data_IF_547875981508
#
_entry.id   IF_547875981508
#
_cell.length_a   1.000
_cell.length_b   1.000
_cell.length_c   1.000
_cell.angle_alpha   90.00
_cell.angle_beta   90.00
_cell.angle_gamma   90.00
#
_symmetry.space_group_name_H-M   'P 1'
#
loop_
_entity.id
_entity.type
_entity.pdbx_description
1 polymer ?
#
# COMPACT_ATOMS: atom_id res chain seq x y z
N UNK A 1 13.60 4.78 -13.89
CA UNK A 1 12.87 4.62 -13.15
C UNK A 1 11.28 4.24 -13.52
N UNK A 2 10.48 3.76 -14.65
CA UNK A 2 9.20 2.98 -14.53
C UNK A 2 9.35 1.33 -14.55
N UNK A 3 10.46 0.85 -14.15
CA UNK A 3 10.94 -0.35 -13.83
C UNK A 3 10.54 0.15 -12.53
N UNK A 4 11.17 0.53 -11.98
CA UNK A 4 11.92 0.92 -10.45
C UNK A 4 10.28 0.96 -9.63
N UNK A 5 9.17 1.73 -10.55
CA UNK A 5 8.01 2.09 -9.75
C UNK A 5 7.24 1.00 -9.65
N UNK A 6 7.14 -0.12 -11.07
CA UNK A 6 6.94 -1.33 -11.12
C UNK A 6 7.00 -2.00 -9.58
N UNK A 7 8.17 -2.01 -9.66
CA UNK A 7 8.78 -3.05 -8.19
C UNK A 7 8.31 -2.44 -7.29
N UNK A 8 8.39 -1.02 -7.03
CA UNK A 8 7.42 -0.48 -5.88
C UNK A 8 6.04 -0.54 -5.62
N UNK A 9 5.36 -0.74 -6.39
CA UNK A 9 4.00 -0.93 -6.87
C UNK A 9 3.82 -2.72 -6.22
N UNK A 10 3.81 -3.38 -6.54
CA UNK A 10 4.29 -4.88 -6.61
C UNK A 10 4.49 -5.13 -5.33
N UNK A 11 5.66 -4.53 -4.87
CA UNK A 11 6.15 -5.10 -3.81
C UNK A 11 5.70 -4.37 -2.85
N UNK A 12 4.99 -3.46 -2.58
CA UNK A 12 3.84 -2.69 -1.23
C UNK A 12 2.83 -3.31 -1.35
N UNK A 13 2.32 -3.23 -2.90
CA UNK A 13 1.02 -4.68 -2.52
C UNK A 13 0.62 -5.27 -2.24
N UNK A 14 2.16 -6.09 -2.72
CA UNK A 14 2.14 -8.09 -1.59
C UNK A 14 2.28 -7.35 -0.20
N UNK A 15 3.47 -6.84 0.13
CA UNK A 15 3.88 -6.50 1.82
C UNK A 15 2.90 -6.16 2.18
N UNK A 16 2.44 -4.92 2.22
CA UNK A 16 1.37 -4.15 3.15
C UNK A 16 0.35 -5.57 3.95
N UNK A 17 -0.24 -5.84 3.58
CA UNK A 17 -1.46 -6.54 3.88
C UNK A 17 -0.90 -8.18 4.51
N UNK A 18 0.08 -8.58 3.87
CA UNK A 18 1.00 -9.63 4.71
C UNK A 18 1.48 -9.25 6.05
N UNK A 19 1.95 -8.37 5.81
CA UNK A 19 2.63 -7.87 7.06
C UNK A 19 1.43 -7.94 8.07
N UNK A 20 0.23 -6.90 8.33
CA UNK A 20 -0.90 -6.48 9.21
C UNK A 20 -1.32 -8.04 9.64
N UNK A 21 -1.54 -8.47 8.54
CA UNK A 21 -2.19 -10.22 8.88
C UNK A 21 -1.00 -11.42 9.94
N UNK A 22 0.18 -10.89 9.31
CA UNK A 22 1.63 -11.60 10.51
C UNK A 22 1.15 -10.92 12.19
N UNK A 23 0.98 -9.61 12.11
CA UNK A 23 0.63 -9.09 12.97
C UNK A 23 -0.17 -9.93 14.01
N UNK A 24 -1.57 -9.58 13.50
CA UNK A 24 -2.88 -10.29 13.90
C UNK A 24 -2.74 -11.48 14.41
N UNK A 25 -1.68 -12.37 13.80
CA UNK A 25 -1.46 -13.92 14.13
C UNK A 25 -0.68 -13.85 14.97
N UNK A 26 0.41 -12.91 15.35
CA UNK A 26 1.21 -13.37 16.76
C UNK A 26 0.33 -13.24 17.79
N UNK A 27 -1.02 -12.92 18.29
CA UNK A 27 -1.68 -13.13 19.42
C UNK A 27 -3.14 -14.20 19.00
N UNK A 28 -3.37 -14.70 20.39
CA UNK A 28 -4.36 -15.71 19.69
C UNK A 28 -5.67 -14.83 19.62
N UNK A 29 -6.23 -15.49 19.63
CA UNK A 29 -7.53 -15.19 18.91
C UNK A 29 -8.43 -14.47 20.61
N UNK A 30 -8.99 -13.56 20.37
CA UNK A 30 -9.45 -12.55 21.77
C UNK A 30 -8.28 -11.78 23.04
N UNK A 31 -7.28 -11.84 22.30
CA UNK A 31 -6.25 -11.63 23.48
C UNK A 31 -6.05 -9.59 23.28
N UNK A 32 -6.58 -9.63 24.85
CA UNK A 32 -6.83 -7.86 24.56
C UNK A 32 -5.49 -7.13 24.41
N UNK A 33 -4.14 -7.66 24.32
CA UNK A 33 -2.83 -6.96 23.71
C UNK A 33 -2.22 -6.98 22.34
N UNK A 34 -3.44 -7.57 20.75
CA UNK A 34 -3.26 -7.70 20.25
C UNK A 34 -3.82 -6.36 19.82
N UNK A 35 -4.90 -5.22 19.89
CA UNK A 35 -4.71 -3.74 19.85
C UNK A 35 -3.73 -3.00 19.89
N UNK A 36 -3.27 -3.33 20.90
CA UNK A 36 -1.93 -2.56 21.48
C UNK A 36 -0.58 -2.91 20.53
N UNK A 37 -0.67 -4.23 19.91
CA UNK A 37 0.42 -4.76 19.05
C UNK A 37 0.24 -4.11 17.80
N UNK A 38 -0.56 -3.98 17.27
CA UNK A 38 -1.10 -3.33 15.81
C UNK A 38 -1.21 -1.20 16.12
N UNK A 39 -1.33 -0.95 17.24
CA UNK A 39 -0.46 0.82 17.45
C UNK A 39 0.93 0.53 17.56
N UNK A 40 1.52 -0.28 18.53
CA UNK A 40 2.98 -0.49 18.24
C UNK A 40 3.63 -0.58 16.69
N UNK A 41 2.59 -1.46 15.92
CA UNK A 41 2.72 -1.88 14.60
C UNK A 41 2.69 -0.26 13.77
N UNK A 42 2.01 0.30 13.66
CA UNK A 42 1.68 1.76 13.06
C UNK A 42 2.53 2.74 13.88
N UNK A 43 2.49 2.72 14.84
CA UNK A 43 3.57 3.98 15.52
C UNK A 43 4.68 3.49 14.77
N UNK A 44 5.46 2.06 14.68
CA UNK A 44 6.91 1.96 14.03
C UNK A 44 6.81 2.58 12.47
N UNK A 45 5.51 2.88 11.62
CA UNK A 45 5.42 2.76 10.38
C UNK A 45 5.65 4.40 10.35
N UNK A 46 5.05 5.39 11.92
CA UNK A 46 5.21 6.72 11.25
C UNK A 46 6.25 7.01 12.11
N UNK A 47 6.89 6.63 12.54
CA UNK A 47 8.68 6.93 13.10
C UNK A 47 9.39 6.63 11.59
N UNK A 48 9.51 5.51 10.54
CA UNK A 48 9.82 6.11 9.56
C UNK A 48 9.53 7.40 9.01
N UNK A 49 8.21 7.43 8.86
CA UNK A 49 7.59 8.71 7.86
C UNK A 49 8.18 9.63 8.39
N UNK A 50 8.61 10.03 10.30
CA UNK A 50 9.00 11.18 10.47
C UNK A 50 10.81 11.41 10.08
N UNK A 51 11.39 10.21 10.27
CA UNK A 51 12.76 10.86 9.99
C UNK A 51 13.21 10.52 8.68
N UNK A 52 12.33 9.87 7.92
CA UNK A 52 12.80 9.79 6.24
C UNK A 52 12.70 11.09 5.55
N UNK A 53 12.05 11.90 5.95
CA UNK A 53 12.25 13.08 5.21
C UNK A 53 13.03 14.24 5.66
N UNK A 54 13.50 14.07 7.00
CA UNK A 54 14.93 14.91 7.97
C UNK A 54 16.30 14.17 7.12
N UNK A 55 16.57 12.57 6.56
CA UNK A 55 17.40 11.83 6.28
C UNK A 55 17.98 12.60 4.42
N UNK A 56 16.81 12.74 4.12
CA UNK A 56 16.42 13.19 2.40
C UNK A 56 16.63 14.69 2.22
N UNK A 57 16.23 15.26 3.10
CA UNK A 57 16.27 16.36 3.05
C UNK A 57 17.81 17.19 2.53
N UNK A 58 18.58 16.78 3.12
CA UNK A 58 20.04 17.02 2.59
C UNK A 58 20.52 16.85 1.00
N UNK A 59 19.81 15.47 0.66
CA UNK A 59 20.14 14.75 -0.34
C UNK A 59 19.18 15.91 -1.78
N UNK A 60 17.90 16.45 -1.14
CA UNK A 60 16.95 17.38 -1.76
C UNK A 60 18.05 18.67 -2.18
N UNK A 61 18.67 19.21 -1.12
CA UNK A 61 19.22 20.21 -1.08
C UNK A 61 20.50 20.24 -1.95
N UNK A 62 21.17 19.43 -1.98
CA UNK A 62 22.23 19.33 -2.77
C UNK A 62 22.29 18.56 -4.04
N UNK A 63 20.44 18.53 -4.41
CA UNK A 63 19.66 17.78 -5.70
C UNK A 63 20.17 16.68 -6.15
N UNK A 64 20.93 15.83 -5.06
CA UNK A 64 21.34 14.44 -5.60
C UNK A 64 20.03 13.26 -5.25
N UNK A 65 19.43 13.38 -6.16
CA UNK A 65 18.64 12.84 -5.87
C UNK A 65 18.12 10.85 -5.85
N UNK A 66 19.74 10.99 -6.54
CA UNK A 66 19.90 9.58 -6.45
C UNK A 66 20.46 8.96 -5.63
N UNK A 67 21.32 9.98 -4.63
CA UNK A 67 21.62 9.63 -3.45
C UNK A 67 20.63 9.12 -2.10
N UNK A 68 19.76 9.87 -2.23
CA UNK A 68 18.49 9.84 -1.53
C UNK A 68 17.65 8.41 -1.92
N UNK A 69 17.54 8.09 -3.17
CA UNK A 69 17.39 6.98 -3.55
C UNK A 69 17.96 5.47 -3.00
N UNK A 70 19.03 6.01 -3.20
CA UNK A 70 20.21 4.92 -3.02
C UNK A 70 20.12 4.61 -1.28
N UNK A 71 20.11 5.91 -0.43
CA UNK A 71 19.69 5.64 0.96
C UNK A 71 18.53 4.73 1.22
N UNK A 72 17.72 4.99 0.75
CA UNK A 72 16.27 4.70 0.94
C UNK A 72 16.06 3.11 0.63
N UNK A 73 17.14 2.71 -0.47
CA UNK A 73 17.52 1.37 -1.12
C UNK A 73 18.01 0.32 0.32
N UNK A 74 19.52 1.44 0.87
CA UNK A 74 20.15 0.82 1.97
C UNK A 74 19.22 0.44 3.00
N UNK A 75 18.62 1.20 3.19
CA UNK A 75 17.44 1.15 4.41
C UNK A 75 16.27 0.08 4.20
N UNK A 76 15.95 -0.22 2.84
CA UNK A 76 15.14 -1.40 2.64
C UNK A 76 15.93 -2.96 2.42
N UNK A 77 16.96 -2.80 2.40
CA UNK A 77 17.85 -3.93 2.20
C UNK A 77 17.95 -4.40 3.42
N UNK A 78 18.63 -3.11 4.41
CA UNK A 78 18.54 -3.86 6.10
C UNK A 78 17.67 -4.20 6.81
N UNK A 79 16.44 -3.64 6.49
CA UNK A 79 15.15 -4.69 7.11
C UNK A 79 15.09 -6.16 6.93
N UNK A 80 14.90 -6.08 5.12
CA UNK A 80 15.03 -7.28 4.89
C UNK A 80 16.07 -8.14 5.00
N UNK A 81 17.43 -7.95 5.17
CA UNK A 81 18.64 -8.62 6.07
C UNK A 81 18.31 -9.32 7.14
N UNK A 82 17.52 -8.00 8.31
CA UNK A 82 17.06 -8.09 9.51
C UNK A 82 15.92 -9.03 9.67
N UNK A 83 15.15 -8.86 8.67
CA UNK A 83 13.65 -10.10 8.88
C UNK A 83 14.48 -11.63 8.22
N UNK A 84 15.41 -11.52 7.47
CA UNK A 84 16.05 -12.86 7.37
C UNK A 84 16.28 -13.74 8.19
N UNK A 85 17.73 -13.03 8.62
CA UNK A 85 17.95 -13.53 9.93
C UNK A 85 17.50 -13.65 10.86
N UNK A 86 16.05 -12.90 11.34
CA UNK A 86 15.52 -13.13 12.73
C UNK A 86 14.10 -13.75 12.42
N UNK A 87 13.62 -13.66 11.45
CA UNK A 87 11.86 -14.26 11.57
C UNK A 87 11.73 -15.67 12.08
N UNK A 88 12.94 -16.44 11.64
CA UNK A 88 12.56 -18.06 12.37
C UNK A 88 12.62 -17.41 14.23
N UNK A 89 13.37 -16.57 14.62
CA UNK A 89 13.58 -15.99 15.98
C UNK A 89 12.08 -15.42 16.56
N UNK A 90 11.64 -14.47 15.81
CA UNK A 90 10.95 -13.79 16.69
C UNK A 90 9.19 -13.89 16.30
N UNK A 91 9.11 -15.11 15.13
CA UNK A 91 7.83 -15.34 14.79
C UNK A 91 7.66 -16.54 14.30
N UNK A 92 8.94 -17.38 14.78
CA UNK A 92 8.66 -18.96 14.48
C UNK A 92 8.26 -19.67 13.15
N UNK A 93 6.84 -19.85 13.38
CA UNK A 93 6.02 -20.97 11.81
C UNK A 93 5.42 -19.75 11.23
N UNK A 94 5.14 -18.51 12.29
CA UNK A 94 3.63 -17.74 11.62
C UNK A 94 4.29 -16.48 10.01
N UNK A 95 3.64 -16.84 9.45
CA UNK A 95 3.65 -16.45 8.00
C UNK A 95 5.03 -17.17 7.09
N UNK A 96 5.20 -18.64 7.41
CA UNK A 96 6.05 -19.44 7.22
C UNK A 96 5.10 -20.06 5.67
N UNK A 97 3.69 -20.69 5.98
CA UNK A 97 3.27 -21.63 4.75
C UNK A 97 1.63 -20.19 5.20
N UNK A 98 1.27 -20.20 3.89
CA UNK A 98 -0.53 -20.04 3.73
C UNK A 98 -1.04 -20.57 4.69
N UNK A 99 -1.97 -19.68 5.13
CA UNK A 99 -3.24 -20.26 6.17
C UNK A 99 -4.26 -21.27 5.03
N UNK A 100 -4.30 -20.58 3.41
CA UNK A 100 -4.94 -21.50 2.93
C UNK A 100 -4.48 -21.73 1.63
N UNK A 101 -3.84 -23.09 1.32
CA UNK A 101 -3.10 -23.12 0.43
C UNK A 101 -4.11 -23.41 -0.90
N UNK A 102 -3.82 -22.85 -2.09
CA UNK A 102 -4.85 -23.16 -2.90
C UNK A 102 -4.10 -24.18 -3.74
N UNK A 103 -4.77 -25.10 -4.24
CA UNK A 103 -4.98 -26.28 -5.18
C UNK A 103 -4.42 -25.93 -6.27
N UNK A 104 -3.99 -27.23 -6.54
CA UNK A 104 -3.00 -27.09 -8.06
C UNK A 104 -4.23 -26.59 -9.16
N UNK A 105 -5.75 -27.07 -9.16
CA UNK A 105 -6.31 -26.58 -10.20
C UNK A 105 -6.84 -25.01 -9.89
N UNK A 106 -7.14 -24.65 -8.58
CA UNK A 106 -7.06 -22.87 -8.43
C UNK A 106 -5.75 -22.47 -8.73
N UNK A 107 -4.65 -22.69 -8.35
CA UNK A 107 -3.52 -21.80 -8.84
C UNK A 107 -3.78 -21.94 -10.55
N UNK A 108 -3.57 -22.86 -11.00
CA UNK A 108 -4.12 -23.04 -12.76
C UNK A 108 -4.98 -21.93 -13.33
N UNK A 109 -6.25 -21.79 -12.17
CA UNK A 109 -7.29 -21.04 -12.74
C UNK A 109 -6.33 -19.32 -12.32
N UNK A 110 -6.38 -18.68 -11.43
CA UNK A 110 -5.56 -18.08 -10.82
C UNK A 110 -5.08 -17.65 -11.53
N UNK A 111 -3.87 -18.30 -11.80
CA UNK A 111 -2.15 -18.05 -12.65
C UNK A 111 -3.21 -17.50 -14.38
N UNK A 112 -3.67 -18.70 -14.60
CA UNK A 112 -4.34 -17.72 -16.59
C UNK A 112 -5.63 -16.73 -15.95
N UNK A 113 -5.81 -16.44 -15.28
CA UNK A 113 -6.56 -15.36 -14.68
C UNK A 113 -6.01 -13.96 -14.53
N UNK A 114 -4.59 -14.30 -13.86
CA UNK A 114 -3.76 -12.93 -14.13
C UNK A 114 -2.46 -12.80 -15.35
N UNK A 115 -2.87 -13.72 -15.86
CA UNK A 115 -1.83 -13.95 -17.23
C UNK A 115 -2.49 -13.06 -18.42
N UNK A 116 -4.46 -13.46 -18.35
CA UNK A 116 -5.02 -12.88 -19.28
C UNK A 116 -5.55 -11.35 -18.65
N UNK A 117 -5.26 -11.12 -17.59
CA UNK A 117 -5.25 -9.69 -17.40
C UNK A 117 -3.80 -8.43 -17.53
N UNK A 118 -3.05 -8.84 -17.16
CA UNK A 118 -1.76 -9.12 -17.39
C UNK A 118 -1.78 -8.12 -19.05
N UNK A 119 -1.85 -9.52 -19.93
CA UNK A 119 -2.12 -9.21 -21.61
C UNK A 119 -3.13 -8.18 -21.79
N UNK A 120 -4.12 -8.29 -21.41
CA UNK A 120 -5.30 -7.33 -21.50
C UNK A 120 -4.65 -5.98 -21.33
N UNK A 121 -4.12 -5.88 -20.29
CA UNK A 121 -3.58 -4.16 -20.12
C UNK A 121 -2.78 -4.08 -20.71
N UNK A 122 -1.79 -4.70 -20.85
CA UNK A 122 -0.79 -4.48 -21.83
C UNK A 122 -1.29 -4.07 -23.33
N UNK A 123 -1.99 -5.26 -23.95
CA UNK A 123 -2.93 -4.49 -25.09
C UNK A 123 -3.56 -3.20 -25.51
N UNK A 124 -4.65 -2.54 -23.91
CA UNK A 124 -4.70 -1.68 -23.83
C UNK A 124 -4.30 -0.36 -23.87
N UNK A 125 -2.79 -0.56 -22.85
CA UNK A 125 -1.63 0.45 -23.38
C UNK A 125 -1.32 0.90 -24.27
N UNK A 126 -0.56 -0.78 -25.22
CA UNK A 126 0.03 -0.23 -26.68
C UNK A 126 -1.13 0.12 -27.59
N UNK A 127 -2.65 -0.30 -27.42
CA UNK A 127 -3.73 0.43 -28.63
C UNK A 127 -3.41 1.82 -28.09
N UNK A 128 -3.74 2.75 -26.92
CA UNK A 128 -3.50 3.44 -26.27
C UNK A 128 -2.23 4.85 -26.68
N UNK A 129 -1.29 3.71 -26.96
CA UNK A 129 -0.03 4.44 -27.71
C UNK A 129 -0.41 4.35 -28.80
N UNK A 130 -0.52 3.67 -29.39
CA UNK A 130 -0.43 3.44 -31.23
C UNK A 130 -1.19 5.06 -31.79
N UNK A 131 -2.62 4.70 -30.87
CA UNK A 131 -4.02 5.74 -31.14
C UNK A 131 -3.82 7.61 -30.69
N UNK A 132 -2.18 7.18 -30.00
CA UNK A 132 -2.23 8.59 -29.38
C UNK A 132 -2.97 9.08 -28.30
N UNK A 133 -4.04 8.13 -28.09
CA UNK A 133 -4.91 8.73 -26.68
C UNK A 133 -4.51 8.59 -25.25
N UNK A 134 -3.36 8.00 -25.33
CA UNK A 134 -3.06 8.02 -24.08
C UNK A 134 -2.53 9.42 -23.45
N UNK A 135 -3.32 9.93 -22.61
CA UNK A 135 -3.26 10.92 -21.75
C UNK A 135 -3.38 10.82 -20.23
N UNK A 136 -2.64 11.89 -19.63
CA UNK A 136 -2.96 11.28 -18.22
C UNK A 136 -3.94 11.62 -17.59
N UNK A 137 -5.33 12.27 -18.11
CA UNK A 137 -6.66 12.26 -17.92
C UNK A 137 -6.85 10.88 -17.62
N UNK A 138 -7.15 9.70 -19.10
CA UNK A 138 -7.42 8.95 -19.09
C UNK A 138 -6.76 7.96 -18.54
N UNK A 139 -5.47 7.93 -17.74
CA UNK A 139 -4.85 7.10 -16.80
C UNK A 139 -5.48 7.62 -15.59
N UNK A 140 -5.43 8.73 -15.07
CA UNK A 140 -6.26 8.85 -13.93
C UNK A 140 -7.05 8.51 -14.04
N UNK A 141 -8.99 8.80 -14.73
CA UNK A 141 -9.59 8.47 -14.65
C UNK A 141 -10.20 6.59 -15.00
N UNK A 142 -9.02 6.16 -15.28
CA UNK A 142 -8.98 4.64 -15.03
C UNK A 142 -8.73 4.12 -13.70
N UNK A 143 -8.06 4.91 -13.04
CA UNK A 143 -7.50 4.60 -11.92
C UNK A 143 -8.76 5.08 -10.80
N UNK A 144 -9.37 6.01 -11.29
CA UNK A 144 -10.06 6.29 -10.47
C UNK A 144 -11.13 5.55 -10.64
N UNK A 145 -11.56 5.06 -11.69
CA UNK A 145 -13.00 3.95 -11.90
C UNK A 145 -12.65 2.90 -11.31
N UNK A 146 -11.53 2.09 -11.45
CA UNK A 146 -10.87 0.81 -10.95
C UNK A 146 -10.97 1.04 -9.35
N UNK A 147 -10.38 2.40 -9.07
CA UNK A 147 -10.59 2.48 -7.18
C UNK A 147 -11.95 2.25 -6.38
N UNK A 148 -12.99 2.96 -7.60
CA UNK A 148 -14.21 2.63 -6.75
C UNK A 148 -15.14 1.22 -7.21
N UNK A 149 -14.65 0.76 -8.48
CA UNK A 149 -15.65 -0.50 -8.86
C UNK A 149 -15.05 -1.71 -8.52
N UNK A 150 -13.76 -1.41 -7.99
CA UNK A 150 -12.91 -2.80 -7.32
C UNK A 150 -13.59 -3.38 -5.86
N UNK A 151 -13.64 -2.54 -5.17
CA UNK A 151 -14.10 -2.46 -3.53
C UNK A 151 -15.50 -3.14 -3.71
N UNK A 152 -16.44 -2.45 -4.88
CA UNK A 152 -18.03 -2.67 -4.86
C UNK A 152 -17.40 -4.46 -5.36
N UNK A 153 -17.30 -4.68 -6.49
CA UNK A 153 -17.10 -6.23 -6.77
C UNK A 153 -16.24 -7.06 -5.67
N UNK A 154 -15.52 -6.25 -5.10
CA UNK A 154 -15.01 -7.07 -4.05
C UNK A 154 -15.97 -7.77 -2.68
N UNK A 155 -17.17 -6.28 -2.43
CA UNK A 155 -17.81 -6.69 -1.41
C UNK A 155 -19.29 -7.62 -1.79
N UNK A 156 -19.31 -7.32 -3.12
CA UNK A 156 -20.64 -7.80 -3.89
C UNK A 156 -20.48 -9.61 -3.75
N UNK A 157 -19.20 -9.52 -4.38
CA UNK A 157 -18.47 -11.49 -4.25
C UNK A 157 -18.49 -11.59 -3.01
N UNK A 158 -17.91 -10.98 -1.97
CA UNK A 158 -18.21 -11.57 -0.07
C UNK A 158 -19.35 -11.92 0.05
N UNK A 159 -20.53 -10.92 0.17
CA UNK A 159 -21.53 -10.61 0.44
C UNK A 159 -22.38 -12.33 -0.50
N UNK A 160 -22.74 -12.20 -1.86
CA UNK A 160 -23.26 -13.28 -2.72
C UNK A 160 -22.35 -14.79 -2.67
N UNK A 161 -21.07 -14.80 -2.00
CA UNK A 161 -20.48 -16.29 -2.13
C UNK A 161 -21.39 -17.32 -0.98
N UNK A 162 -21.13 -18.27 -1.26
CA UNK A 162 -21.98 -19.39 -0.72
C UNK A 162 -21.17 -20.37 0.62
N UNK A 163 -19.97 -19.87 0.28
CA UNK A 163 -18.67 -19.85 1.15
C UNK A 163 -18.66 -19.56 2.24
N UNK A 164 -19.24 -18.36 2.53
CA UNK A 164 -19.07 -17.48 3.23
C UNK A 164 -20.38 -17.28 4.19
N UNK A 165 -20.24 -17.82 5.62
CA UNK A 165 -21.27 -18.02 7.00
C UNK A 165 -21.86 -16.85 7.07
N UNK A 166 -23.09 -17.13 7.24
CA UNK A 166 -24.16 -15.82 7.78
C UNK A 166 -23.49 -14.88 8.52
N UNK A 167 -22.95 -15.49 9.55
CA UNK A 167 -21.73 -14.56 10.71
C UNK A 167 -20.40 -13.18 9.81
N UNK A 168 -19.82 -14.19 8.70
CA UNK A 168 -19.16 -13.45 8.19
C UNK A 168 -19.68 -12.55 7.12
N UNK A 169 -20.67 -12.65 6.51
CA UNK A 169 -21.71 -12.16 6.03
C UNK A 169 -22.05 -10.88 6.82
N UNK A 170 -22.27 -10.71 7.76
CA UNK A 170 -22.79 -9.66 8.74
C UNK A 170 -21.75 -9.00 9.04
N UNK A 171 -20.42 -9.41 9.36
CA UNK A 171 -19.13 -8.80 9.97
C UNK A 171 -18.77 -7.86 8.53
N UNK A 172 -18.90 -8.51 7.29
CA UNK A 172 -18.51 -7.87 6.19
C UNK A 172 -19.75 -6.87 5.41
N UNK A 173 -20.84 -6.83 6.11
CA UNK A 173 -21.73 -5.63 5.83
C UNK A 173 -21.57 -4.70 7.10
N UNK A 174 -21.46 -4.74 8.44
CA UNK A 174 -20.88 -4.26 9.00
C UNK A 174 -19.41 -3.21 9.13
N UNK A 175 -18.23 -4.02 8.12
CA UNK A 175 -17.42 -3.33 7.62
C UNK A 175 -17.29 -2.03 6.78
N UNK A 176 -18.53 -2.59 5.87
CA UNK A 176 -18.68 -1.38 4.54
C UNK A 176 -18.71 0.00 5.12
N UNK A 177 -19.59 0.35 5.98
CA UNK A 177 -19.61 2.10 6.64
C UNK A 177 -18.04 2.22 7.14
N UNK A 178 -17.30 1.41 8.04
CA UNK A 178 -15.59 1.89 8.22
C UNK A 178 -14.71 1.99 6.88
N UNK A 179 -15.11 0.91 5.64
CA UNK A 179 -14.57 1.24 5.14
C UNK A 179 -14.87 2.38 4.33
N UNK A 180 -15.94 2.87 3.82
CA UNK A 180 -16.03 4.09 3.48
C UNK A 180 -15.64 5.29 4.28
N UNK A 181 -15.90 5.59 5.33
CA UNK A 181 -15.07 6.34 6.59
C UNK A 181 -13.24 6.44 6.58
N UNK A 182 -12.87 5.79 6.33
CA UNK A 182 -11.14 4.86 6.06
C UNK A 182 -11.16 5.97 5.26
N UNK A 183 -11.80 5.67 3.59
CA UNK A 183 -11.71 6.39 2.30
C UNK A 183 -11.64 7.57 2.65
N UNK A 184 -12.52 8.34 3.03
CA UNK A 184 -12.83 9.63 3.52
C UNK A 184 -11.79 10.38 4.38
N UNK A 185 -11.55 9.66 5.45
CA UNK A 185 -10.23 9.88 6.26
C UNK A 185 -9.09 10.28 5.37
N UNK A 186 -8.57 8.84 4.84
CA UNK A 186 -7.13 8.61 4.00
C UNK A 186 -7.21 9.84 2.80
N UNK A 187 -8.56 10.33 1.68
CA UNK A 187 -8.56 11.44 1.16
C UNK A 187 -8.41 12.65 1.75
N UNK A 188 -8.45 13.05 3.23
CA UNK A 188 -8.38 14.05 3.56
C UNK A 188 -7.07 14.27 4.39
N UNK A 189 -6.37 13.19 4.36
CA UNK A 189 -5.12 12.98 5.03
C UNK A 189 -3.91 13.40 4.20
N UNK A 190 -4.36 12.82 2.99
CA UNK A 190 -3.33 12.87 1.81
C UNK A 190 -3.44 14.47 1.79
N UNK A 191 -4.55 15.14 1.42
CA UNK A 191 -4.34 16.55 1.46
C UNK A 191 -3.10 17.31 1.68
N UNK A 192 -3.23 16.71 2.96
CA UNK A 192 -1.91 17.51 3.98
C UNK A 192 -0.63 17.65 3.13
N UNK A 193 -0.28 16.74 2.34
CA UNK A 193 0.95 16.59 1.48
C UNK A 193 0.84 17.38 -0.01
N UNK A 194 -0.53 17.17 -0.34
CA UNK A 194 -0.49 17.84 -1.66
C UNK A 194 -0.86 19.06 -1.74
N UNK A 195 -2.12 19.69 -1.93
CA UNK A 195 -3.01 20.85 -1.52
C UNK A 195 -2.82 22.03 -0.64
N UNK A 196 -3.07 20.95 0.58
CA UNK A 196 -2.50 22.36 1.86
C UNK A 196 -1.17 22.74 1.74
N UNK A 197 -0.30 21.66 1.15
CA UNK A 197 1.10 22.10 1.32
C UNK A 197 1.20 23.49 0.29
N UNK A 198 0.44 22.92 -1.14
CA UNK A 198 0.93 24.18 -2.29
C UNK A 198 0.01 25.18 -2.06
N UNK A 199 -1.36 25.17 -1.32
CA UNK A 199 -1.62 26.53 -0.43
C UNK A 199 -0.90 27.08 0.17
N UNK A 200 -0.43 26.03 1.65
CA UNK A 200 0.37 26.66 2.18
C UNK A 200 1.19 27.26 1.94
N UNK A 201 2.02 27.13 0.93
CA UNK A 201 3.69 28.01 0.13
C UNK A 201 2.99 29.18 -0.72
N UNK A 202 1.68 28.78 -1.36
CA UNK A 202 1.46 30.12 -2.40
C UNK A 202 0.82 31.05 -1.54
N UNK A 203 -0.05 31.04 0.00
CA UNK A 203 -0.81 32.05 0.46
C UNK A 203 -0.63 32.39 1.64
N UNK A 204 0.69 31.72 2.35
CA UNK A 204 1.37 31.94 4.03
C UNK A 204 2.41 33.08 3.34
N UNK A 205 2.41 33.93 4.11
CA UNK A 205 3.94 34.72 4.12
C UNK A 205 5.00 34.35 5.01
N UNK A 206 5.91 33.21 4.45
CA UNK A 206 6.54 32.18 5.19
C UNK A 206 7.58 33.19 4.62
N UNK A 207 7.81 34.45 4.93
CA UNK A 207 9.11 34.79 5.27
C UNK A 207 9.52 34.40 6.72
N UNK A 208 10.42 32.95 6.78
CA UNK A 208 11.13 32.67 7.97
C UNK A 208 12.18 33.21 7.79
N UNK A 209 12.83 34.23 8.68
CA UNK A 209 13.39 35.60 9.68
C UNK A 209 15.10 34.82 8.66
N UNK A 210 15.06 35.20 7.45
CA UNK A 210 16.74 34.61 7.51
C UNK A 210 17.48 36.21 7.20
N UNK A 211 17.31 37.11 8.08
CA UNK A 211 17.87 38.42 8.05
C UNK A 211 18.21 38.09 9.80
N UNK A 212 19.40 37.20 9.44
CA UNK A 212 20.49 37.76 11.47
C UNK A 212 21.34 36.44 11.12
N UNK A 213 22.34 36.41 10.40
CA UNK A 213 23.51 36.21 10.63
C UNK A 213 24.09 37.18 9.35
#
# INVERSE_FOLDING_TARGET
>A
LFTSMFFIIVGSGLMKPNISNIVGRLYPENDVRMDAGFVIFYMSVNMGALVSPIILQHYIDIRNFHGGFLIAAIGMALGLVWYLLFNRKTLGSIGMKPTNPLSSSEKKKYGTIIVIVVIAIVLILMIAYFTHTLSFNLISNTVLILGIALPIIYFTTMIRSKEVTDTERSRVKAFIPLFILGMLFWSIQEQGSNVLNIYGIENSDMKLRSEHV
#
